data_IF_896992586448
#
_entry.id   IF_896992586448
#
_cell.length_a   1.000
_cell.length_b   1.000
_cell.length_c   1.000
_cell.angle_alpha   90.00
_cell.angle_beta   90.00
_cell.angle_gamma   90.00
#
_symmetry.space_group_name_H-M   'P 1'
#
loop_
_entity.id
_entity.type
_entity.pdbx_description
1 polymer ?
#
# COMPACT_ATOMS: atom_id res chain seq x y z
N UNK A 1 -14.72 8.94 13.42
CA UNK A 1 -13.77 7.54 13.45
C UNK A 1 -13.10 8.06 14.70
N UNK A 2 -13.25 7.27 16.14
CA UNK A 2 -12.21 6.80 16.96
C UNK A 2 -10.95 6.32 17.02
N UNK A 3 -10.04 7.24 17.12
CA UNK A 3 -8.54 6.57 17.04
C UNK A 3 -8.30 6.55 18.79
N UNK A 4 -7.83 5.51 18.62
CA UNK A 4 -7.31 4.65 19.60
C UNK A 4 -5.73 5.07 19.89
N UNK A 5 -5.49 6.15 20.55
CA UNK A 5 -4.16 6.65 20.43
C UNK A 5 -3.10 6.04 21.34
N UNK A 6 -3.84 5.10 22.33
CA UNK A 6 -2.89 4.37 24.09
C UNK A 6 -2.32 3.19 23.51
N UNK A 7 -3.59 2.62 22.31
CA UNK A 7 -3.15 1.03 21.85
C UNK A 7 -2.23 1.35 20.49
N UNK A 8 -1.87 2.71 19.90
CA UNK A 8 -1.61 2.83 18.83
C UNK A 8 -0.40 2.91 19.08
N UNK A 9 -0.11 3.87 20.10
CA UNK A 9 1.15 4.27 20.55
C UNK A 9 2.03 3.00 21.21
N UNK A 10 1.37 2.16 22.60
CA UNK A 10 2.12 0.98 22.62
C UNK A 10 2.79 -0.02 21.38
N UNK A 11 1.85 -0.27 20.78
CA UNK A 11 2.06 -0.90 19.40
C UNK A 11 3.21 -0.34 18.85
N UNK A 12 3.57 1.10 18.11
CA UNK A 12 4.35 1.42 17.71
C UNK A 12 5.77 1.59 18.70
N UNK A 13 5.51 1.86 20.19
CA UNK A 13 6.87 2.21 21.24
C UNK A 13 7.39 0.56 21.01
N UNK A 14 7.01 -0.81 21.46
CA UNK A 14 7.30 -1.78 21.09
C UNK A 14 7.70 -2.08 20.29
N UNK A 15 7.80 -2.01 18.85
CA UNK A 15 8.63 -1.81 18.35
C UNK A 15 9.79 -0.92 17.98
N UNK A 16 9.12 0.36 18.68
CA UNK A 16 10.57 1.41 18.71
C UNK A 16 11.48 0.77 19.23
N UNK A 17 11.44 0.34 20.81
CA UNK A 17 12.18 0.03 21.63
C UNK A 17 12.96 -1.31 21.46
N UNK A 18 12.40 -2.35 20.42
CA UNK A 18 13.50 -3.40 19.98
C UNK A 18 13.83 -2.45 18.99
N UNK A 19 14.04 -1.49 17.92
CA UNK A 19 14.67 -0.96 16.84
C UNK A 19 15.68 0.19 16.64
N UNK A 20 15.41 0.45 18.41
CA UNK A 20 16.36 1.67 18.31
C UNK A 20 17.90 1.56 18.54
N UNK A 21 18.17 0.33 19.43
CA UNK A 21 19.58 0.04 19.84
C UNK A 21 20.20 -0.23 18.64
N UNK A 22 19.55 -1.41 17.64
CA UNK A 22 20.35 -1.77 16.46
C UNK A 22 20.36 -0.21 15.65
N UNK A 23 19.30 0.83 15.30
CA UNK A 23 19.62 2.29 14.50
C UNK A 23 20.60 3.14 15.01
N UNK A 24 20.51 3.22 16.64
CA UNK A 24 21.64 4.00 17.15
C UNK A 24 23.03 3.37 17.20
N UNK A 25 23.20 2.20 16.96
CA UNK A 25 24.26 1.40 16.72
C UNK A 25 24.87 1.47 14.97
N UNK A 26 24.14 1.91 14.34
CA UNK A 26 24.32 1.66 12.54
C UNK A 26 24.94 2.93 12.36
N UNK A 27 23.60 4.35 12.82
CA UNK A 27 24.21 5.72 12.94
C UNK A 27 26.07 5.92 13.52
N UNK A 28 25.97 5.60 14.68
CA UNK A 28 27.27 5.48 14.58
C UNK A 28 28.67 4.86 14.39
N UNK A 29 28.19 3.62 13.30
CA UNK A 29 28.96 3.17 12.70
C UNK A 29 29.43 3.83 11.23
N UNK A 30 28.23 4.40 10.73
CA UNK A 30 28.43 5.07 9.80
C UNK A 30 29.09 6.55 10.03
N UNK A 31 29.18 7.29 11.14
CA UNK A 31 29.55 7.88 11.46
C UNK A 31 28.81 9.66 10.80
N UNK A 32 27.89 9.17 10.84
CA UNK A 32 26.78 10.03 10.43
C UNK A 32 26.06 10.98 11.91
N UNK A 33 26.47 10.23 12.83
CA UNK A 33 26.66 11.24 14.23
C UNK A 33 27.14 10.90 15.44
N UNK A 34 28.07 11.96 15.81
CA UNK A 34 28.88 12.47 16.37
C UNK A 34 27.85 12.48 18.10
N UNK A 35 27.27 12.92 18.16
CA UNK A 35 26.13 12.88 19.64
C UNK A 35 24.61 12.72 19.45
N UNK A 36 24.05 11.96 20.45
CA UNK A 36 22.55 11.71 20.17
C UNK A 36 22.19 12.29 21.23
N UNK A 37 21.61 13.92 21.41
CA UNK A 37 20.73 14.50 22.25
C UNK A 37 19.13 13.80 21.76
N UNK A 38 18.77 13.46 23.37
CA UNK A 38 17.07 12.93 23.24
C UNK A 38 16.29 14.36 22.56
N UNK A 39 15.55 14.48 22.20
CA UNK A 39 14.44 15.43 21.44
C UNK A 39 13.19 15.32 22.83
N UNK A 40 12.68 16.33 23.43
CA UNK A 40 11.45 16.83 23.96
C UNK A 40 10.72 15.84 23.49
N UNK A 41 10.14 15.66 22.68
CA UNK A 41 9.54 14.82 22.22
C UNK A 41 9.78 13.28 21.35
N UNK A 42 9.34 12.17 22.01
CA UNK A 42 10.12 10.45 21.52
C UNK A 42 9.48 10.47 19.74
N UNK A 43 10.51 9.71 19.53
CA UNK A 43 10.57 9.17 18.06
C UNK A 43 9.08 8.38 17.45
N UNK A 44 8.39 7.33 18.99
CA UNK A 44 7.30 7.09 18.98
C UNK A 44 6.27 7.70 18.84
N UNK A 45 6.10 8.47 19.64
CA UNK A 45 4.82 9.96 19.52
C UNK A 45 5.10 10.24 18.41
N UNK A 46 5.59 10.48 17.08
CA UNK A 46 5.90 10.88 16.17
C UNK A 46 5.73 10.30 15.18
N UNK A 47 6.04 8.90 15.33
CA UNK A 47 5.53 8.22 14.16
C UNK A 47 3.71 7.12 14.81
N UNK A 48 3.38 7.72 15.83
CA UNK A 48 2.44 7.75 16.11
C UNK A 48 1.20 8.98 15.73
N UNK A 49 1.48 9.79 15.81
CA UNK A 49 0.95 10.88 15.17
C UNK A 49 0.86 10.70 13.90
N UNK A 50 2.04 10.64 12.96
CA UNK A 50 1.81 10.83 11.38
C UNK A 50 0.93 8.78 11.36
N UNK A 51 0.84 7.54 11.66
CA UNK A 51 -0.01 6.98 11.75
C UNK A 51 -1.91 7.40 11.94
N UNK A 52 -1.82 7.88 12.85
CA UNK A 52 -3.20 8.42 13.50
C UNK A 52 -3.72 8.99 12.26
N UNK A 53 -2.74 10.08 11.91
CA UNK A 53 -3.18 11.17 10.71
C UNK A 53 -3.72 10.12 9.78
N UNK A 54 -3.05 9.51 9.14
CA UNK A 54 -3.99 8.61 7.80
C UNK A 54 -5.53 7.76 8.50
N UNK A 55 -5.57 7.68 9.99
CA UNK A 55 -6.72 6.69 10.21
C UNK A 55 -7.47 7.71 10.17
N UNK A 56 -7.19 9.19 10.74
CA UNK A 56 -8.78 9.75 10.81
C UNK A 56 -9.15 10.44 9.64
N UNK A 57 -8.88 9.78 8.38
CA UNK A 57 -9.47 10.30 6.91
C UNK A 57 -9.26 11.94 6.63
N UNK A 58 -8.57 12.85 7.75
CA UNK A 58 -8.15 13.65 7.24
C UNK A 58 -7.67 14.38 6.43
N UNK A 59 -8.50 15.18 5.45
CA UNK A 59 -6.99 15.56 4.18
C UNK A 59 -5.99 16.52 4.03
N UNK A 60 -5.89 17.36 5.56
CA UNK A 60 -5.05 18.36 5.40
C UNK A 60 -4.39 18.10 6.89
N UNK A 61 -2.62 17.45 6.98
CA UNK A 61 -2.18 17.16 8.57
C UNK A 61 -1.95 18.54 9.28
N UNK A 62 -1.86 19.53 8.95
CA UNK A 62 -2.05 21.36 9.67
C UNK A 62 -2.76 21.40 10.34
N UNK A 63 -4.36 20.70 9.70
CA UNK A 63 -5.32 20.58 10.57
C UNK A 63 -5.99 19.53 11.32
N UNK A 64 -5.01 18.33 11.21
CA UNK A 64 -5.26 17.36 12.22
C UNK A 64 -4.20 17.69 13.15
N UNK A 65 -2.72 18.36 12.97
CA UNK A 65 -2.10 18.57 14.33
C UNK A 65 -2.52 19.89 15.01
N UNK A 66 -3.44 20.56 14.64
CA UNK A 66 -3.62 22.00 15.25
C UNK A 66 -5.18 21.44 16.25
N UNK A 67 -5.69 20.02 15.77
CA UNK A 67 -6.87 19.79 16.66
C UNK A 67 -6.07 18.75 17.64
N UNK A 68 -5.12 18.40 17.35
CA UNK A 68 -4.53 17.03 18.20
C UNK A 68 -4.21 17.86 19.58
N UNK A 69 -3.02 18.91 19.20
CA UNK A 69 -3.10 20.02 20.30
C UNK A 69 -4.24 20.63 20.94
N UNK A 70 -5.42 20.91 20.43
CA UNK A 70 -5.82 21.17 21.00
C UNK A 70 -7.41 20.58 21.81
N UNK A 71 -7.43 19.50 21.52
CA UNK A 71 -8.24 18.08 21.78
C UNK A 71 -7.39 17.13 22.89
N UNK A 72 -6.15 16.61 22.09
CA UNK A 72 -5.68 15.51 22.92
C UNK A 72 -4.05 16.03 23.47
N UNK A 73 -4.10 17.05 24.13
CA UNK A 73 -2.63 17.21 24.08
C UNK A 73 -2.20 16.34 25.58
N UNK A 74 -3.30 16.27 26.69
CA UNK A 74 -3.15 15.56 27.70
C UNK A 74 -2.68 14.08 27.69
N UNK A 75 -2.45 13.56 25.71
CA UNK A 75 -1.96 12.30 25.74
C UNK A 75 -0.75 12.27 25.17
N UNK A 76 -0.12 13.66 25.37
CA UNK A 76 1.27 13.37 25.01
C UNK A 76 1.80 14.27 26.03
N UNK A 77 3.17 14.08 26.18
CA UNK A 77 4.31 14.51 27.28
C UNK A 77 4.61 15.93 26.70
N UNK A 78 4.84 16.15 25.68
CA UNK A 78 5.16 17.15 25.12
C UNK A 78 5.13 17.25 23.59
N UNK A 79 3.73 18.09 23.22
CA UNK A 79 3.55 18.18 21.61
C UNK A 79 4.45 19.72 21.01
N UNK A 80 5.43 19.91 20.00
CA UNK A 80 6.28 20.65 19.81
C UNK A 80 4.91 21.61 18.72
N UNK A 81 5.98 22.77 18.18
CA UNK A 81 4.75 23.36 18.10
C UNK A 81 4.66 22.79 16.39
N UNK A 82 4.01 23.19 15.01
CA UNK A 82 3.98 22.56 14.13
C UNK A 82 4.66 21.99 12.62
N UNK A 83 5.65 23.31 13.12
CA UNK A 83 6.74 23.76 12.04
C UNK A 83 7.79 23.08 12.44
N UNK A 84 7.91 23.12 13.77
CA UNK A 84 9.14 22.18 14.40
C UNK A 84 9.00 20.74 13.94
N UNK A 85 7.30 20.14 14.55
CA UNK A 85 6.73 18.20 14.42
C UNK A 85 7.23 17.88 13.19
N UNK A 86 6.96 19.25 11.59
CA UNK A 86 7.38 18.94 10.02
C UNK A 86 8.66 18.71 9.84
N UNK A 87 9.65 19.52 10.63
CA UNK A 87 11.23 19.35 10.88
C UNK A 87 11.15 18.25 10.94
N UNK A 88 10.50 17.59 11.97
CA UNK A 88 11.02 16.16 13.16
C UNK A 88 10.73 14.88 12.50
N UNK A 89 10.26 15.11 11.14
CA UNK A 89 9.02 14.08 10.39
C UNK A 89 10.03 13.28 9.85
N UNK A 90 11.00 13.82 8.97
CA UNK A 90 12.04 12.94 8.67
C UNK A 90 12.69 12.22 9.21
N UNK A 91 12.82 11.90 10.70
CA UNK A 91 13.64 11.28 11.57
C UNK A 91 13.02 10.11 11.47
N UNK A 92 11.62 10.03 11.90
CA UNK A 92 10.42 8.62 11.50
C UNK A 92 11.08 7.88 10.05
N UNK A 93 11.53 8.40 9.28
CA UNK A 93 11.32 7.27 7.98
C UNK A 93 11.88 6.08 8.01
N UNK A 94 13.46 5.98 8.69
CA UNK A 94 13.76 4.94 8.95
C UNK A 94 12.49 3.47 9.82
N UNK A 95 12.49 4.03 10.45
CA UNK A 95 11.49 3.37 11.29
C UNK A 95 10.46 2.99 10.93
N UNK A 96 9.78 3.64 10.30
CA UNK A 96 8.58 3.65 9.59
C UNK A 96 8.43 2.44 8.44
N UNK A 97 10.41 2.54 7.89
CA UNK A 97 10.71 1.02 6.74
C UNK A 97 10.65 0.26 7.22
N UNK A 98 11.18 0.35 8.31
CA UNK A 98 11.15 -1.41 9.24
C UNK A 98 10.08 -1.81 9.57
N UNK A 99 9.55 -0.67 10.25
CA UNK A 99 7.90 -1.20 10.64
C UNK A 99 7.06 -1.95 9.43
N UNK A 100 6.97 -1.13 8.73
CA UNK A 100 6.38 -1.65 7.44
C UNK A 100 6.33 -3.23 7.06
N UNK A 101 8.17 -3.37 7.06
CA UNK A 101 8.74 -5.12 6.85
C UNK A 101 8.26 -5.51 7.87
N UNK A 102 8.51 -5.76 9.20
CA UNK A 102 8.00 -6.46 10.11
C UNK A 102 6.15 -6.67 9.78
N UNK A 103 5.43 -5.68 9.62
CA UNK A 103 4.03 -5.80 8.99
C UNK A 103 3.77 -6.82 7.36
N UNK A 104 5.02 -7.06 6.66
CA UNK A 104 4.33 -7.69 5.76
C UNK A 104 3.37 -9.17 5.99
N UNK A 105 2.57 -9.28 5.10
CA UNK A 105 1.25 -10.47 5.28
C UNK A 105 2.05 -11.58 5.16
N UNK A 106 1.34 -12.77 5.44
CA UNK A 106 1.97 -13.91 5.25
C UNK A 106 1.43 -14.18 3.55
N UNK A 107 2.41 -15.43 2.99
CA UNK A 107 2.84 -15.76 1.65
C UNK A 107 1.54 -16.89 1.67
N UNK A 108 0.22 -16.36 0.75
CA UNK A 108 -1.10 -17.73 0.72
C UNK A 108 -0.28 -18.27 -0.69
N UNK A 109 -0.74 -19.39 -0.71
CA UNK A 109 -1.28 -19.79 -2.22
C UNK A 109 -1.54 -18.79 -3.33
N UNK A 110 -2.35 -18.20 -3.35
CA UNK A 110 -2.50 -17.15 -4.31
C UNK A 110 -2.56 -15.42 -3.85
N UNK A 111 -1.62 -15.21 -4.51
CA UNK A 111 -0.81 -13.49 -4.55
C UNK A 111 -1.12 -13.22 -5.75
N UNK A 112 -1.61 -11.91 -5.80
CA UNK A 112 -2.31 -10.77 -6.34
C UNK A 112 -0.98 -9.45 -6.24
N UNK A 113 -0.65 -8.95 -7.83
CA UNK A 113 0.42 -8.61 -8.44
C UNK A 113 0.10 -7.31 -8.85
N UNK A 114 -0.21 -5.98 -8.47
CA UNK A 114 -0.41 -4.83 -9.49
C UNK A 114 0.25 -3.59 -9.19
N UNK A 115 0.29 -2.45 -10.02
CA UNK A 115 0.82 -1.37 -9.98
C UNK A 115 -0.05 0.02 -9.60
N UNK A 116 0.36 0.68 -9.12
CA UNK A 116 -0.74 1.96 -9.25
C UNK A 116 0.78 3.23 -8.92
N UNK A 117 -0.11 4.09 -10.16
CA UNK A 117 0.75 5.46 -10.08
C UNK A 117 0.45 6.37 -8.58
N UNK A 118 1.96 6.83 -8.37
CA UNK A 118 1.47 7.94 -7.29
C UNK A 118 2.07 9.32 -7.95
N UNK A 119 1.14 10.25 -8.40
CA UNK A 119 1.77 11.17 -8.94
C UNK A 119 2.01 12.47 -7.97
N UNK A 120 2.98 12.91 -8.19
CA UNK A 120 3.22 14.34 -7.39
C UNK A 120 2.93 15.66 -7.63
N UNK A 121 2.85 15.89 -8.84
CA UNK A 121 2.40 17.19 -9.15
C UNK A 121 1.34 16.65 -10.59
N UNK A 122 0.42 17.99 -10.90
CA UNK A 122 -0.23 17.89 -12.31
C UNK A 122 0.47 18.33 -13.10
N UNK A 123 0.21 17.45 -14.83
CA UNK A 123 1.89 16.94 -15.48
C UNK A 123 1.91 18.26 -16.25
N UNK A 124 1.24 19.62 -16.08
CA UNK A 124 1.58 20.57 -16.57
C UNK A 124 2.63 21.50 -15.86
N UNK A 125 2.75 21.18 -14.68
CA UNK A 125 3.94 21.36 -13.89
C UNK A 125 5.01 20.39 -13.43
N UNK A 126 5.24 19.74 -14.49
CA UNK A 126 6.39 18.62 -14.02
C UNK A 126 7.87 19.78 -14.59
N UNK A 127 7.59 20.59 -15.39
CA UNK A 127 8.74 21.65 -15.84
C UNK A 127 9.28 22.45 -14.48
N UNK A 128 8.17 22.47 -13.95
CA UNK A 128 7.98 23.27 -12.97
C UNK A 128 8.78 23.26 -11.72
N UNK A 129 9.14 22.09 -11.48
CA UNK A 129 8.13 21.33 -10.17
C UNK A 129 9.85 20.89 -9.71
N UNK A 130 10.16 21.59 -8.67
CA UNK A 130 11.38 21.39 -7.89
C UNK A 130 11.82 20.13 -6.94
N UNK A 131 10.73 20.15 -6.08
CA UNK A 131 10.94 19.03 -5.23
C UNK A 131 11.46 17.37 -5.45
N UNK A 132 10.64 17.07 -6.32
CA UNK A 132 11.33 15.62 -6.62
C UNK A 132 11.94 15.34 -8.24
N UNK A 133 12.63 17.02 -8.55
CA UNK A 133 13.15 16.87 -9.65
C UNK A 133 14.21 16.39 -9.26
N UNK A 134 14.88 14.98 -10.70
CA UNK A 134 15.83 13.81 -11.01
C UNK A 134 14.88 12.38 -10.01
N UNK A 135 14.30 12.38 -8.90
CA UNK A 135 13.95 11.43 -8.93
C UNK A 135 12.31 11.00 -9.22
N UNK A 136 11.37 11.74 -9.50
CA UNK A 136 9.97 11.35 -10.22
C UNK A 136 10.55 11.61 -11.81
N UNK A 137 9.50 10.62 -12.45
CA UNK A 137 9.99 10.77 -13.38
C UNK A 137 8.32 10.48 -14.02
N UNK A 138 8.16 10.80 -15.96
CA UNK A 138 7.05 11.02 -16.32
C UNK A 138 6.75 9.69 -16.63
N UNK A 139 5.26 8.67 -16.73
CA UNK A 139 4.78 7.59 -16.70
C UNK A 139 3.24 7.92 -17.38
N UNK A 140 3.08 6.30 -18.08
CA UNK A 140 1.87 6.43 -19.09
C UNK A 140 0.70 4.98 -17.92
N UNK A 141 -0.44 5.48 -17.67
CA UNK A 141 -0.89 4.80 -17.46
C UNK A 141 -2.59 4.72 -18.45
N UNK A 142 -3.33 3.45 -18.30
CA UNK A 142 -4.52 3.89 -19.37
C UNK A 142 -5.38 4.78 -19.02
N UNK A 143 -5.62 5.71 -18.05
CA UNK A 143 -5.83 6.94 -17.99
C UNK A 143 -5.37 7.93 -17.60
N UNK A 144 -3.98 7.84 -18.70
CA UNK A 144 -3.35 9.23 -19.35
C UNK A 144 -1.81 8.97 -18.79
N UNK A 145 -1.06 10.65 -19.13
CA UNK A 145 0.12 10.76 -18.62
C UNK A 145 0.22 11.23 -17.01
N UNK A 146 1.45 10.66 -16.50
CA UNK A 146 1.44 11.02 -14.64
C UNK A 146 2.77 11.63 -14.63
N UNK A 147 3.10 12.53 -13.62
CA UNK A 147 4.40 12.55 -13.35
C UNK A 147 5.02 12.34 -11.42
N UNK A 148 5.69 11.04 -11.45
CA UNK A 148 5.49 11.13 -10.03
C UNK A 148 6.31 9.63 -9.81
N UNK A 149 5.72 8.57 -9.44
CA UNK A 149 6.23 7.38 -9.32
C UNK A 149 5.36 6.48 -9.45
N UNK A 150 5.59 4.91 -9.61
CA UNK A 150 4.54 3.66 -9.56
C UNK A 150 4.73 2.56 -8.19
N UNK A 151 4.30 2.32 -7.78
CA UNK A 151 4.05 1.80 -6.67
C UNK A 151 3.89 0.40 -7.03
N UNK A 152 4.53 -0.49 -6.60
CA UNK A 152 4.25 -1.94 -7.12
C UNK A 152 3.90 -2.51 -5.57
N UNK A 153 3.10 -3.54 -5.78
CA UNK A 153 2.15 -4.20 -4.61
C UNK A 153 2.24 -5.97 -5.82
N UNK A 154 2.14 -6.45 -4.19
CA UNK A 154 1.83 -8.52 -4.00
C UNK A 154 1.58 -8.14 -2.97
N UNK A 155 -0.27 -8.08 -3.29
CA UNK A 155 -0.88 -8.48 -1.79
C UNK A 155 -1.61 -10.24 -1.70
N UNK A 156 -1.55 -10.41 -0.54
CA UNK A 156 -2.66 -12.18 -0.48
C UNK A 156 -4.13 -11.79 -0.43
N UNK A 157 -4.57 -13.18 0.05
CA UNK A 157 -6.32 -13.01 -0.11
C UNK A 157 -6.88 -12.57 1.13
N UNK A 158 -5.86 -12.13 1.97
CA UNK A 158 -6.98 -10.90 3.09
C UNK A 158 -6.12 -9.69 3.27
N UNK A 159 -6.09 -9.40 2.05
CA UNK A 159 -5.67 -7.63 1.75
C UNK A 159 -4.88 -7.20 2.01
N UNK A 160 -3.63 -8.44 2.73
CA UNK A 160 -2.45 -7.69 3.29
C UNK A 160 -1.30 -7.24 2.24
N UNK A 161 -0.05 -6.56 2.34
CA UNK A 161 0.44 -6.36 1.90
C UNK A 161 2.10 -6.75 1.92
N UNK A 162 1.71 -8.27 1.26
CA UNK A 162 2.90 -9.11 1.34
C UNK A 162 4.36 -8.18 0.93
N UNK A 163 4.44 -7.95 -0.06
CA UNK A 163 5.87 -7.17 -0.97
C UNK A 163 5.33 -6.22 -0.98
N UNK A 164 5.83 -4.38 -1.20
CA UNK A 164 6.26 -3.44 -2.00
C UNK A 164 7.45 -3.13 -2.45
N UNK A 165 7.08 -2.02 -3.67
CA UNK A 165 8.67 -1.81 -4.66
C UNK A 165 8.29 -0.12 -4.96
N UNK A 166 9.06 0.50 -4.81
CA UNK A 166 8.50 2.34 -5.29
C UNK A 166 9.87 2.30 -6.58
N UNK A 167 8.97 2.30 -7.70
CA UNK A 167 10.11 2.62 -9.12
C UNK A 167 9.50 4.74 -9.21
N UNK A 168 10.72 4.48 -10.44
CA UNK A 168 10.08 5.62 -11.08
C UNK A 168 9.13 5.81 -12.06
N UNK A 169 8.22 6.48 -12.41
CA UNK A 169 6.62 6.48 -13.12
C UNK A 169 7.17 5.96 -14.82
N UNK A 170 8.42 5.71 -15.20
CA UNK A 170 8.36 5.05 -16.39
C UNK A 170 8.98 3.85 -16.70
N UNK A 171 9.01 3.45 -15.47
CA UNK A 171 9.59 1.86 -15.32
C UNK A 171 8.07 0.89 -15.90
N UNK A 172 8.95 -0.34 -16.72
CA UNK A 172 7.61 -0.76 -16.89
C UNK A 172 7.46 -1.62 -16.12
N UNK A 173 6.15 -2.54 -15.68
CA UNK A 173 5.18 -3.06 -14.50
C UNK A 173 5.89 -4.04 -14.53
N UNK A 174 6.45 -4.70 -15.12
CA UNK A 174 7.40 -6.19 -14.75
C UNK A 174 8.38 -6.32 -14.62
N UNK A 175 9.30 -4.76 -14.57
CA UNK A 175 10.67 -5.17 -14.06
C UNK A 175 10.52 -5.34 -12.67
N UNK A 176 9.77 -4.88 -12.07
CA UNK A 176 10.35 -4.95 -10.55
C UNK A 176 9.89 -6.41 -9.90
N UNK A 177 8.97 -7.20 -10.72
CA UNK A 177 8.70 -8.63 -10.57
C UNK A 177 9.76 -9.87 -9.62
N UNK A 178 10.82 -9.57 -10.09
CA UNK A 178 11.47 -10.63 -9.91
C UNK A 178 12.44 -10.29 -8.50
N UNK A 179 12.00 -9.04 -8.51
CA UNK A 179 12.71 -8.30 -7.06
C UNK A 179 11.89 -8.68 -5.81
N UNK A 180 10.37 -8.53 -6.42
CA UNK A 180 9.27 -8.77 -5.64
C UNK A 180 9.05 -10.35 -5.04
N UNK A 181 9.12 -10.97 -6.08
CA UNK A 181 9.04 -12.29 -5.62
C UNK A 181 9.97 -13.25 -5.18
N UNK A 182 11.31 -12.64 -4.57
CA UNK A 182 12.35 -13.30 -3.85
C UNK A 182 11.55 -13.94 -2.57
N UNK A 183 12.00 -15.20 -2.66
CA UNK A 183 12.23 -16.02 -1.82
C UNK A 183 10.52 -16.64 -1.32
N UNK A 184 9.25 -16.37 -2.66
CA UNK A 184 8.32 -16.45 -2.54
C UNK A 184 8.05 -17.58 -3.46
N UNK A 185 7.18 -18.66 -2.88
CA UNK A 185 6.35 -19.90 -3.76
C UNK A 185 5.08 -19.76 -3.58
N UNK A 186 4.41 -19.52 -5.03
CA UNK A 186 2.78 -18.76 -4.98
C UNK A 186 2.72 -19.03 -6.50
N UNK A 187 1.49 -18.66 -6.71
CA UNK A 187 0.76 -19.03 -8.19
C UNK A 187 0.13 -16.98 -7.88
N UNK A 188 0.95 -15.97 -8.88
CA UNK A 188 0.46 -14.98 -8.69
C UNK A 188 -0.35 -14.56 -10.19
N UNK A 189 -1.27 -13.68 -9.69
CA UNK A 189 -2.39 -13.32 -10.37
C UNK A 189 -2.02 -11.76 -10.66
N UNK A 190 -1.95 -11.62 -11.97
CA UNK A 190 -1.55 -10.15 -12.34
C UNK A 190 -2.58 -9.77 -13.55
N UNK A 191 -2.61 -8.66 -14.28
CA UNK A 191 -2.89 -8.28 -15.36
C UNK A 191 -2.33 -8.72 -16.72
N UNK A 192 -2.95 -8.26 -17.49
CA UNK A 192 -2.54 -8.91 -18.99
C UNK A 192 -1.45 -8.07 -19.60
N UNK A 193 -0.82 -6.92 -18.57
CA UNK A 193 0.06 -5.69 -18.98
C UNK A 193 1.25 -7.20 -18.61
N UNK A 194 1.45 -8.09 -17.51
CA UNK A 194 2.51 -8.91 -16.83
C UNK A 194 2.49 -10.02 -18.16
N UNK A 195 2.13 -9.89 -18.94
CA UNK A 195 2.33 -11.01 -20.19
C UNK A 195 3.82 -11.00 -20.76
N UNK A 196 4.65 -11.75 -20.66
CA UNK A 196 5.60 -12.14 -21.40
C UNK A 196 6.53 -13.32 -20.98
N UNK A 197 6.72 -14.10 -22.36
CA UNK A 197 7.12 -15.30 -22.02
C UNK A 197 8.70 -15.67 -21.12
N UNK A 198 9.26 -14.52 -21.13
CA UNK A 198 11.15 -14.36 -20.47
C UNK A 198 10.30 -14.27 -18.83
N UNK A 199 9.44 -13.12 -18.92
CA UNK A 199 9.08 -13.56 -17.15
C UNK A 199 8.30 -14.82 -16.38
N UNK A 200 7.87 -15.41 -17.41
CA UNK A 200 6.57 -16.31 -16.98
C UNK A 200 8.20 -17.36 -16.93
N UNK A 201 8.95 -17.69 -17.75
CA UNK A 201 10.25 -18.93 -17.47
C UNK A 201 10.89 -18.60 -16.36
N UNK A 202 10.94 -17.16 -16.00
CA UNK A 202 11.81 -17.10 -14.65
C UNK A 202 11.31 -16.80 -13.65
N UNK A 203 10.17 -16.22 -13.62
CA UNK A 203 9.09 -16.98 -12.45
C UNK A 203 8.97 -18.21 -12.03
N UNK A 204 8.80 -19.32 -13.03
CA UNK A 204 8.72 -20.52 -13.12
C UNK A 204 9.67 -21.42 -12.66
N UNK A 205 11.10 -20.64 -13.05
CA UNK A 205 12.14 -21.27 -12.47
C UNK A 205 12.55 -20.77 -10.66
N UNK A 206 11.76 -20.04 -10.25
CA UNK A 206 11.68 -19.60 -8.68
C UNK A 206 10.56 -20.25 -7.85
N UNK A 207 9.46 -21.77 -8.77
CA UNK A 207 8.64 -21.79 -8.09
C UNK A 207 7.64 -20.64 -7.47
N UNK A 208 7.28 -19.76 -8.76
CA UNK A 208 6.07 -18.97 -8.74
C UNK A 208 5.17 -18.98 -9.95
N UNK A 209 3.80 -19.53 -10.23
CA UNK A 209 3.11 -19.21 -11.62
C UNK A 209 2.57 -18.25 -11.59
N UNK A 210 2.47 -17.50 -13.12
CA UNK A 210 2.30 -16.13 -13.01
C UNK A 210 1.04 -16.79 -14.07
N UNK A 211 -0.21 -16.32 -13.27
CA UNK A 211 -1.62 -16.12 -14.07
C UNK A 211 -1.90 -14.75 -14.37
N UNK A 212 -2.79 -14.84 -16.03
CA UNK A 212 -3.28 -13.53 -16.67
C UNK A 212 -4.32 -13.98 -17.31
N UNK A 213 -5.22 -12.79 -17.39
CA UNK A 213 -5.98 -13.19 -18.66
C UNK A 213 -5.11 -12.86 -19.60
N UNK A 214 -5.29 -14.06 -21.08
CA UNK A 214 -4.71 -13.83 -22.26
C UNK A 214 -5.13 -13.29 -23.29
N UNK A 215 -4.77 -12.43 -24.15
CA UNK A 215 -4.79 -11.36 -25.21
C UNK A 215 -5.49 -11.94 -26.13
N UNK A 216 -6.37 -11.53 -27.09
CA UNK A 216 -7.45 -11.88 -28.44
C UNK A 216 -6.52 -12.75 -28.83
N UNK A 217 -5.27 -12.84 -29.37
CA UNK A 217 -4.82 -13.51 -30.78
C UNK A 217 -3.99 -14.62 -29.69
N UNK A 218 -4.24 -14.57 -28.50
CA UNK A 218 -3.29 -15.47 -27.87
C UNK A 218 -4.52 -17.17 -27.56
N UNK A 219 -3.70 -18.21 -27.93
CA UNK A 219 -4.58 -19.58 -27.89
C UNK A 219 -5.03 -19.61 -26.34
N UNK A 220 -5.99 -20.42 -26.34
CA UNK A 220 -6.39 -20.86 -25.37
C UNK A 220 -6.03 -22.10 -24.56
N UNK A 221 -5.59 -21.80 -23.18
CA UNK A 221 -4.64 -22.78 -22.20
C UNK A 221 -5.79 -23.52 -21.63
N UNK A 222 -5.32 -24.75 -21.24
CA UNK A 222 -6.61 -25.28 -19.79
C UNK A 222 -5.88 -24.63 -18.76
N UNK A 223 -6.98 -24.28 -17.88
CA UNK A 223 -6.75 -23.50 -16.59
C UNK A 223 -7.22 -24.87 -15.77
N UNK A 224 -7.28 -24.70 -14.35
CA UNK A 224 -7.28 -25.28 -13.41
C UNK A 224 -8.82 -24.09 -13.31
N UNK A 225 -9.81 -24.90 -12.43
CA UNK A 225 -10.97 -24.32 -12.04
C UNK A 225 -10.70 -23.29 -11.13
N UNK A 226 -9.66 -23.31 -9.94
CA UNK A 226 -9.62 -22.65 -9.11
C UNK A 226 -8.61 -21.42 -9.59
N UNK A 227 -7.49 -21.93 -10.43
CA UNK A 227 -6.59 -20.26 -10.89
C UNK A 227 -8.03 -20.02 -11.38
N UNK A 228 -9.06 -20.57 -12.42
CA UNK A 228 -9.70 -19.34 -12.87
C UNK A 228 -10.94 -18.65 -12.19
N UNK A 229 -11.19 -19.55 -10.95
CA UNK A 229 -12.10 -18.36 -10.12
C UNK A 229 -11.38 -17.22 -9.36
N UNK A 230 -10.02 -17.57 -8.91
CA UNK A 230 -8.99 -16.43 -8.67
C UNK A 230 -8.79 -15.58 -9.70
N UNK A 231 -8.68 -15.53 -10.64
CA UNK A 231 -8.60 -15.01 -11.87
C UNK A 231 -9.72 -13.89 -11.82
N UNK A 232 -10.82 -14.40 -11.99
CA UNK A 232 -12.34 -13.93 -12.16
C UNK A 232 -12.27 -12.95 -10.92
N UNK A 233 -11.87 -13.26 -9.55
CA UNK A 233 -11.64 -12.43 -8.79
C UNK A 233 -10.41 -10.85 -8.35
N UNK A 234 -9.44 -10.80 -9.58
CA UNK A 234 -8.73 -9.87 -9.72
C UNK A 234 -8.74 -8.41 -9.00
N UNK A 235 -10.52 -8.33 -9.66
CA UNK A 235 -10.93 -7.14 -9.27
C UNK A 235 -11.17 -6.52 -8.31
N UNK A 236 -10.85 -7.08 -6.96
CA UNK A 236 -10.54 -7.53 -5.33
C UNK A 236 -8.91 -6.26 -5.41
N UNK A 237 -8.44 -6.80 -6.33
CA UNK A 237 -7.19 -5.40 -6.19
C UNK A 237 -7.57 -3.85 -5.82
N UNK A 238 -8.74 -3.58 -6.80
CA UNK A 238 -9.17 -2.12 -7.06
C UNK A 238 -9.89 -1.80 -5.97
N UNK A 239 -10.20 -2.83 -4.96
CA UNK A 239 -11.17 -2.28 -3.61
C UNK A 239 -9.59 -2.38 -2.47
N UNK A 240 -8.61 -2.78 -2.93
CA UNK A 240 -7.68 -2.84 -2.56
C UNK A 240 -7.20 -1.33 -1.89
N UNK A 241 -6.97 -0.76 -3.61
CA UNK A 241 -6.23 0.51 -3.78
C UNK A 241 -7.52 2.04 -3.36
N UNK A 242 -8.70 1.23 -3.19
CA UNK A 242 -9.51 2.33 -3.36
C UNK A 242 -9.51 2.50 -1.66
N UNK A 243 -9.46 1.39 -1.11
CA UNK A 243 -9.08 1.68 0.56
C UNK A 243 -8.05 2.59 1.09
N UNK A 244 -6.70 2.32 0.19
CA UNK A 244 -5.99 3.24 0.29
C UNK A 244 -5.86 4.69 0.16
N UNK A 245 -6.65 4.91 -1.17
CA UNK A 245 -6.90 5.90 -1.10
C UNK A 245 -7.61 6.73 -0.21
N UNK A 246 -8.55 6.02 0.01
CA UNK A 246 -9.44 6.71 1.39
C UNK A 246 -8.85 7.39 2.92
N UNK A 247 -7.66 6.47 2.88
CA UNK A 247 -6.26 7.41 3.68
C UNK A 247 -5.69 8.29 3.45
N UNK A 248 -5.70 8.71 2.36
CA UNK A 248 -4.88 9.67 1.78
C UNK A 248 -3.49 9.18 1.70
N UNK A 249 -3.25 8.00 1.43
CA UNK A 249 -1.95 7.60 1.49
C UNK A 249 -1.19 7.79 -0.28
N UNK A 250 -1.95 7.35 -1.03
CA UNK A 250 -1.92 6.93 -2.63
C UNK A 250 -2.36 8.56 -3.81
N UNK A 251 -2.90 9.80 -2.57
CA UNK A 251 -3.78 10.91 -3.60
C UNK A 251 -2.25 11.79 -3.18
N UNK A 252 -2.28 12.32 -4.59
CA UNK A 252 -1.74 14.20 -4.32
C UNK A 252 -1.06 14.81 -3.15
N UNK A 253 0.43 14.32 -2.98
CA UNK A 253 1.26 14.84 -2.25
C UNK A 253 1.56 16.03 -2.25
N UNK A 254 1.42 17.01 -1.39
CA UNK A 254 1.71 18.57 -1.44
C UNK A 254 3.12 18.88 -0.26
N UNK A 255 3.73 17.88 -0.42
CA UNK A 255 4.93 17.79 0.43
C UNK A 255 6.11 18.78 -0.32
N UNK A 256 6.63 19.58 0.76
CA UNK A 256 7.98 20.03 -0.14
C UNK A 256 9.28 19.64 0.24
N UNK A 257 9.39 18.51 0.85
CA UNK A 257 10.57 17.59 0.98
C UNK A 257 9.88 16.36 0.61
N UNK A 258 10.77 15.42 0.00
CA UNK A 258 10.76 14.36 -0.56
C UNK A 258 10.78 13.37 0.43
N UNK A 259 11.89 13.33 1.49
CA UNK A 259 11.82 12.64 2.57
C UNK A 259 10.22 12.77 3.28
N UNK A 260 9.80 13.98 3.54
CA UNK A 260 8.47 14.02 4.29
C UNK A 260 7.21 12.88 3.53
N UNK A 261 7.51 13.17 2.35
CA UNK A 261 6.50 12.83 1.43
C UNK A 261 6.66 11.44 1.33
N UNK A 262 7.51 10.71 1.34
CA UNK A 262 7.33 9.13 1.61
C UNK A 262 7.63 8.67 3.14
N UNK A 263 7.69 9.40 4.24
CA UNK A 263 7.55 9.12 5.59
C UNK A 263 6.19 9.08 5.64
N UNK A 264 5.41 9.99 4.87
CA UNK A 264 3.75 9.91 5.06
C UNK A 264 3.30 8.37 4.10
N UNK A 265 3.82 8.43 2.78
CA UNK A 265 3.32 7.18 2.52
C UNK A 265 3.63 5.67 3.10
N UNK A 266 4.88 5.87 4.08
CA UNK A 266 4.83 4.59 4.51
C UNK A 266 3.93 5.01 5.53
N UNK A 267 3.96 5.87 6.77
CA UNK A 267 2.97 5.67 7.69
C UNK A 267 1.51 5.61 7.47
N UNK A 268 0.67 6.20 6.09
CA UNK A 268 -0.56 5.49 5.63
C UNK A 268 -0.66 3.98 4.81
N UNK A 269 0.38 3.60 4.47
CA UNK A 269 0.41 2.05 4.05
C UNK A 269 0.28 1.23 5.81
N UNK A 270 1.49 1.57 6.68
CA UNK A 270 1.30 0.96 7.94
C UNK A 270 -0.36 1.20 8.47
N UNK A 271 -0.75 2.35 8.28
CA UNK A 271 -2.16 2.85 9.04
C UNK A 271 -2.87 1.88 8.27
N UNK A 272 -2.76 1.15 6.79
CA UNK A 272 -3.42 0.45 6.51
C UNK A 272 -3.67 -1.09 6.72
N UNK A 273 -1.73 -1.37 6.79
CA UNK A 273 -1.53 -2.79 7.03
C UNK A 273 -2.02 -3.61 8.74
N UNK A 274 -2.38 -2.08 9.91
CA UNK A 274 -2.60 -2.80 10.73
C UNK A 274 -4.51 -2.27 10.73
N UNK A 275 -4.94 -2.22 9.98
CA UNK A 275 -7.01 -2.38 10.22
C UNK A 275 -7.10 -3.67 10.61
N UNK A 276 -8.22 -4.00 11.13
CA UNK A 276 -8.77 -5.04 11.18
C UNK A 276 -10.11 -5.50 9.60
N UNK A 277 -10.35 -4.38 9.89
CA UNK A 277 -11.85 -4.15 8.51
C UNK A 277 -10.41 -4.08 7.37
N UNK A 278 -9.22 -4.52 6.50
CA UNK A 278 -9.16 -4.91 5.17
C UNK A 278 -9.78 -5.80 4.59
N UNK A 279 -9.80 -4.77 3.14
CA UNK A 279 -10.38 -6.05 1.97
C UNK A 279 -10.36 -7.11 2.05
N UNK A 280 -10.84 -8.51 2.69
CA UNK A 280 -10.56 -10.02 2.12
C UNK A 280 -11.18 -10.71 1.06
N UNK A 281 -10.75 -11.57 0.47
CA UNK A 281 -11.64 -12.26 -0.63
C UNK A 281 -12.94 -12.57 0.04
N UNK A 282 -12.67 -13.39 1.16
CA UNK A 282 -13.66 -14.14 1.98
C UNK A 282 -15.34 -13.40 2.30
N UNK A 283 -14.55 -11.55 2.73
CA UNK A 283 -15.82 -10.48 2.66
C UNK A 283 -16.37 -10.34 1.05
N UNK A 284 -15.33 -10.12 0.20
CA UNK A 284 -15.62 -10.28 -1.41
C UNK A 284 -16.81 -10.94 -1.87
N UNK A 285 -16.35 -12.09 -1.58
CA UNK A 285 -17.77 -13.34 -2.08
C UNK A 285 -18.90 -12.84 -1.12
N UNK A 286 -18.74 -12.31 0.10
CA UNK A 286 -20.22 -12.56 0.85
C UNK A 286 -20.52 -11.77 0.19
N UNK A 287 -20.22 -10.39 -0.74
CA UNK A 287 -21.10 -9.54 -0.88
C UNK A 287 -21.79 -9.66 -2.62
N UNK A 288 -20.64 -10.39 -2.76
CA UNK A 288 -21.43 -10.52 -4.29
C UNK A 288 -22.43 -11.84 -3.82
N UNK A 289 -22.14 -12.35 -3.30
CA UNK A 289 -23.52 -13.78 -2.78
C UNK A 289 -24.69 -12.91 -2.33
N UNK A 290 -24.87 -11.84 -1.23
CA UNK A 290 -25.50 -11.04 -0.72
C UNK A 290 -26.21 -10.17 -2.27
N UNK A 291 -25.59 -9.77 -3.29
CA UNK A 291 -26.02 -8.78 -4.11
C UNK A 291 -26.99 -9.71 -5.51
N UNK A 292 -26.52 -10.88 -5.51
CA UNK A 292 -27.02 -11.93 -6.20
C UNK A 292 -28.25 -12.68 -5.68
N UNK A 293 -28.83 -12.54 -4.19
CA UNK A 293 -29.91 -13.12 -3.43
C UNK A 293 -30.64 -11.71 -3.76
N UNK A 294 -30.22 -10.47 -3.76
CA UNK A 294 -30.96 -9.57 -3.64
C UNK A 294 -31.62 -9.19 -5.55
N UNK A 295 -31.17 -9.91 -6.69
CA UNK A 295 -31.58 -10.13 -7.68
C UNK A 295 -32.54 -10.87 -8.01
N UNK A 296 -32.39 -11.90 -7.17
CA UNK A 296 -33.58 -13.02 -7.22
C UNK A 296 -34.90 -12.80 -6.54
N UNK A 297 -34.98 -11.35 -6.20
CA UNK A 297 -36.59 -11.23 -5.51
C UNK A 297 -37.15 -10.47 -6.26
N UNK A 298 -37.05 -9.83 -7.28
CA UNK A 298 -37.45 -9.44 -8.13
C UNK A 298 -38.49 -9.93 -9.31
N UNK A 299 -39.54 -10.02 -9.49
CA UNK A 299 -40.38 -10.62 -10.12
C UNK A 299 -40.39 -10.52 -11.75
N UNK A 300 -39.70 -11.12 -12.00
CA UNK A 300 -39.84 -11.19 -13.55
C UNK A 300 -38.53 -11.80 -14.03
N UNK A 301 -36.80 -12.36 -13.30
CA UNK A 301 -36.08 -12.79 -13.85
C UNK A 301 -36.42 -14.52 -13.85
N UNK A 302 -36.92 -14.99 -13.93
CA UNK A 302 -37.10 -16.75 -13.65
C UNK A 302 -36.04 -16.99 -14.39
N UNK A 303 -35.69 -16.74 -16.06
CA UNK A 303 -34.39 -17.28 -16.73
C UNK A 303 -33.16 -16.85 -16.17
N UNK A 304 -32.79 -16.48 -16.05
CA UNK A 304 -31.44 -15.06 -15.16
C UNK A 304 -30.94 -16.53 -13.83
N UNK A 305 -32.08 -17.20 -13.44
CA UNK A 305 -31.44 -17.88 -11.93
C UNK A 305 -31.22 -19.62 -12.60
N UNK A 306 -31.73 -19.81 -13.99
CA UNK A 306 -31.31 -21.53 -14.15
C UNK A 306 -29.75 -20.85 -15.28
N UNK A 307 -29.59 -19.96 -15.71
CA UNK A 307 -27.94 -19.42 -16.42
C UNK A 307 -27.26 -19.38 -14.81
N UNK A 308 -27.29 -19.18 -13.71
CA UNK A 308 -26.27 -18.65 -12.56
C UNK A 308 -26.11 -19.99 -12.09
N UNK A 309 -27.57 -20.84 -12.19
CA UNK A 309 -27.30 -22.23 -11.33
C UNK A 309 -26.24 -23.40 -12.33
N UNK A 310 -26.51 -22.99 -13.65
CA UNK A 310 -25.19 -24.28 -14.43
C UNK A 310 -24.34 -23.07 -14.41
N UNK A 311 -23.84 -22.35 -13.95
CA UNK A 311 -22.41 -21.97 -13.75
C UNK A 311 -21.76 -21.72 -12.28
N UNK A 312 -22.53 -22.49 -11.44
CA UNK A 312 -21.97 -22.84 -9.96
C UNK A 312 -22.05 -24.29 -9.97
N UNK A 313 -22.74 -24.81 -10.65
CA UNK A 313 -22.22 -26.63 -10.63
C UNK A 313 -21.76 -27.14 -11.52
#
# INVERSE_FOLDING_TARGET
>A
MNIDYDSLFCFVDDFYKGFEPWYKKSLLTCGTKKRNREGKMSLSEIITILIAFHQSGMACFKYFYLELIRNYRNLFNYLVHYDRFVALIKLAFPALVCLLKTLEGTVTEYLFIDATPMAVCHNLREKRHKVFKGLAKKGKTSTGWFFGFKLHFIFNTYGEIVRMQITGGNIDDRSPVMTLVKDISAKLIGDKGYISKKLSAELFNQNVTLITKIKKKMKNCLMDMNDKMMLMKRSFIETIFSSMKLLGTLIHHRHRSPVNAFTHLFAGLISYQIRDDKPSLDQFAKIESLTTVGVIGTPGHVDFTIEVERRVS
#
